data_IF_175640474123
#
_entry.id   IF_175640474123
#
_cell.length_a   1.000
_cell.length_b   1.000
_cell.length_c   1.000
_cell.angle_alpha   90.00
_cell.angle_beta   90.00
_cell.angle_gamma   90.00
#
_symmetry.space_group_name_H-M   'P 1'
#
loop_
_entity.id
_entity.type
_entity.pdbx_description
1 polymer ?
#
# COMPACT_ATOMS: atom_id res chain seq x y z
N UNK A 1 -0.61 9.64 17.72
CA UNK A 1 -0.46 10.44 16.39
C UNK A 1 -1.35 11.60 17.39
N UNK A 2 -2.24 11.88 17.76
CA UNK A 2 -3.54 12.71 18.26
C UNK A 2 -2.69 13.14 19.12
N UNK A 3 -1.95 12.18 20.04
CA UNK A 3 -1.67 12.11 21.78
C UNK A 3 0.27 12.78 21.50
N UNK A 4 0.47 13.39 20.10
CA UNK A 4 1.84 13.47 20.37
C UNK A 4 2.87 12.25 20.65
N UNK A 5 2.24 11.00 20.91
CA UNK A 5 3.28 9.66 21.22
C UNK A 5 3.95 9.47 19.49
N UNK A 6 4.40 9.58 18.74
CA UNK A 6 4.76 9.44 17.56
C UNK A 6 5.62 7.98 17.03
N UNK A 7 6.29 7.78 18.43
CA UNK A 7 7.38 6.46 18.48
C UNK A 7 6.40 5.36 18.67
N UNK A 8 5.67 5.89 19.51
CA UNK A 8 4.85 4.50 20.23
C UNK A 8 3.88 3.99 18.98
N UNK A 9 3.45 5.12 17.99
CA UNK A 9 2.77 4.98 17.08
C UNK A 9 3.45 4.02 15.16
N UNK A 10 4.90 4.88 15.16
CA UNK A 10 5.55 3.78 14.62
C UNK A 10 5.72 2.69 14.97
N UNK A 11 5.98 2.62 16.14
CA UNK A 11 6.00 1.05 16.71
C UNK A 11 4.88 0.17 16.20
N UNK A 12 3.95 0.68 16.79
CA UNK A 12 2.62 0.22 16.62
C UNK A 12 2.09 -0.33 15.31
N UNK A 13 2.56 0.21 13.95
CA UNK A 13 2.87 0.03 13.01
C UNK A 13 3.27 -0.73 12.48
N UNK A 14 4.71 -0.71 12.81
CA UNK A 14 5.24 -1.68 12.55
C UNK A 14 5.43 -3.28 13.11
N UNK A 15 4.84 -3.69 14.22
CA UNK A 15 4.13 -4.44 14.33
C UNK A 15 3.21 -4.95 13.50
N UNK A 16 2.02 -4.13 13.42
CA UNK A 16 0.75 -4.22 12.47
C UNK A 16 1.23 -4.91 10.84
N UNK A 17 2.19 -4.73 10.77
CA UNK A 17 2.86 -4.75 9.17
C UNK A 17 3.35 -6.60 9.25
N UNK A 18 3.68 -7.13 10.38
CA UNK A 18 4.11 -8.50 10.27
C UNK A 18 3.17 -9.52 11.32
N UNK A 19 1.90 -8.79 11.21
CA UNK A 19 0.32 -9.76 11.59
C UNK A 19 -0.04 -10.30 10.27
N UNK A 20 -0.78 -11.01 10.36
CA UNK A 20 -1.80 -11.88 8.70
C UNK A 20 -2.55 -10.42 8.99
N UNK A 21 -2.77 -10.34 7.74
CA UNK A 21 -3.51 -9.05 7.04
C UNK A 21 -5.08 -9.52 6.42
N UNK A 22 -5.71 -8.90 6.05
CA UNK A 22 -7.33 -9.37 6.12
C UNK A 22 -7.35 -9.58 4.48
N UNK A 23 -6.74 -10.18 3.52
CA UNK A 23 -6.92 -10.54 2.23
C UNK A 23 -6.43 -12.31 2.37
N UNK A 24 -7.71 -12.84 2.14
CA UNK A 24 -7.34 -14.29 2.50
C UNK A 24 -7.03 -14.89 1.16
N UNK A 25 -6.01 -15.60 1.13
CA UNK A 25 -5.42 -15.99 -0.43
C UNK A 25 -5.16 -17.74 -0.21
N UNK A 26 -5.24 -18.41 -1.63
CA UNK A 26 -5.11 -19.87 -1.75
C UNK A 26 -4.01 -20.19 -1.99
N UNK A 27 -2.57 -20.89 -1.59
CA UNK A 27 -1.54 -21.38 -2.03
C UNK A 27 -1.82 -22.20 -2.18
N UNK A 28 -1.48 -22.97 -3.70
CA UNK A 28 -1.74 -24.18 -3.82
C UNK A 28 -0.54 -24.83 -4.27
N UNK A 29 0.35 -25.91 -4.21
CA UNK A 29 1.33 -26.53 -3.43
C UNK A 29 1.38 -27.72 -4.30
N UNK A 30 2.28 -28.27 -5.22
CA UNK A 30 2.03 -29.28 -5.84
C UNK A 30 2.64 -30.76 -4.56
N UNK A 31 2.45 -31.64 -4.38
CA UNK A 31 2.52 -32.59 -3.45
C UNK A 31 3.15 -33.67 -3.63
N UNK A 32 2.58 -34.19 -5.08
CA UNK A 32 3.00 -35.74 -5.35
C UNK A 32 3.75 -35.32 -6.93
N UNK A 33 5.65 -35.73 -6.19
CA UNK A 33 6.61 -35.47 -7.58
C UNK A 33 6.03 -36.95 -8.34
N UNK A 34 5.61 -37.39 -9.36
CA UNK A 34 5.19 -38.04 -10.01
C UNK A 34 3.71 -38.30 -10.52
N UNK A 35 3.64 -39.16 -11.74
CA UNK A 35 2.36 -39.00 -12.30
C UNK A 35 1.22 -39.84 -11.06
N UNK A 36 0.14 -38.88 -11.25
CA UNK A 36 -1.32 -39.30 -10.93
C UNK A 36 -1.20 -41.17 -10.59
N UNK A 37 -1.60 -41.92 -9.65
CA UNK A 37 -2.23 -43.21 -9.63
C UNK A 37 -2.86 -43.86 -10.70
N UNK A 38 -3.96 -43.06 -11.15
CA UNK A 38 -4.93 -43.30 -12.38
C UNK A 38 -3.68 -42.48 -13.78
N UNK A 39 -2.76 -41.94 -13.83
CA UNK A 39 -2.26 -41.96 -14.94
C UNK A 39 -2.56 -40.56 -15.87
N UNK A 40 -1.77 -40.34 -16.52
CA UNK A 40 -1.78 -38.74 -17.28
C UNK A 40 -1.67 -37.37 -16.66
N UNK A 41 -1.82 -37.60 -15.29
CA UNK A 41 -1.85 -36.26 -14.12
C UNK A 41 -0.57 -35.60 -13.69
N UNK A 42 -0.40 -34.48 -13.61
CA UNK A 42 0.71 -34.17 -12.45
C UNK A 42 0.06 -34.53 -10.88
N UNK A 43 0.71 -35.08 -10.30
CA UNK A 43 -0.35 -35.48 -8.71
C UNK A 43 -0.58 -34.49 -8.23
N UNK A 44 -1.46 -34.72 -7.08
CA UNK A 44 -2.64 -34.28 -6.02
C UNK A 44 -2.08 -32.73 -5.47
N UNK A 45 -2.48 -31.60 -5.41
CA UNK A 45 -2.08 -30.34 -5.05
C UNK A 45 -2.65 -30.09 -3.24
N UNK A 46 -1.70 -29.65 -2.47
CA UNK A 46 -2.06 -29.32 -1.37
C UNK A 46 -2.83 -27.74 -1.37
N UNK A 47 -3.78 -27.21 -0.66
CA UNK A 47 -4.06 -25.89 -0.61
C UNK A 47 -4.01 -25.73 0.87
N UNK A 48 -3.16 -24.68 0.98
CA UNK A 48 -3.01 -23.78 1.93
C UNK A 48 -3.66 -22.40 1.96
N UNK A 49 -4.35 -22.32 3.06
CA UNK A 49 -5.56 -20.62 3.28
C UNK A 49 -4.37 -19.80 4.02
N UNK A 50 -3.65 -18.79 3.36
CA UNK A 50 -2.95 -17.95 4.13
C UNK A 50 -3.98 -16.33 4.46
N UNK A 51 -3.07 -15.65 5.21
CA UNK A 51 -3.98 -14.21 5.33
C UNK A 51 -2.73 -13.08 4.85
N UNK A 52 -2.62 -12.34 3.78
CA UNK A 52 -1.45 -11.28 3.57
C UNK A 52 -2.24 -10.15 4.10
N UNK A 53 -1.48 -9.09 3.93
CA UNK A 53 -1.53 -7.68 3.71
C UNK A 53 -2.51 -6.64 2.70
N UNK A 54 -3.25 -6.64 2.68
CA UNK A 54 -4.40 -6.09 1.56
C UNK A 54 -3.55 -4.88 1.41
N UNK A 55 -3.85 -4.10 -0.03
CA UNK A 55 -3.21 -2.99 -0.27
C UNK A 55 -3.79 -1.49 0.50
N UNK A 56 -5.02 -1.97 0.83
CA UNK A 56 -5.22 -0.60 2.25
C UNK A 56 -4.66 -0.78 3.39
N UNK A 57 -4.51 -1.47 3.66
CA UNK A 57 -3.58 -2.04 5.17
C UNK A 57 -2.49 -1.40 4.96
N UNK A 58 -1.24 -1.80 3.93
CA UNK A 58 -0.59 -1.22 3.39
C UNK A 58 -0.30 0.31 2.96
N UNK A 59 -1.05 0.83 2.60
CA UNK A 59 -1.28 1.98 2.28
C UNK A 59 -1.56 2.85 3.68
N UNK A 60 -2.48 2.38 4.20
CA UNK A 60 -2.31 3.12 5.82
C UNK A 60 -1.59 2.98 6.80
N UNK A 61 -1.34 1.87 6.60
CA UNK A 61 0.34 1.70 7.72
C UNK A 61 1.21 2.79 7.11
N UNK A 62 2.11 2.43 6.21
CA UNK A 62 2.89 3.47 5.76
C UNK A 62 2.39 4.73 5.54
N UNK A 63 1.30 5.46 5.44
CA UNK A 63 0.72 6.89 5.43
C UNK A 63 1.15 7.35 6.42
N UNK A 64 0.32 6.99 7.69
CA UNK A 64 0.70 6.90 9.14
C UNK A 64 1.76 6.83 9.66
N UNK A 65 2.72 5.80 9.04
CA UNK A 65 4.46 5.83 9.43
C UNK A 65 4.77 7.29 9.22
N UNK A 66 4.56 7.69 7.19
CA UNK A 66 5.32 8.56 7.18
C UNK A 66 5.28 9.99 7.81
N UNK A 67 3.17 9.99 8.18
CA UNK A 67 3.42 10.78 9.22
C UNK A 67 4.15 11.35 10.36
N UNK A 68 4.10 10.35 10.96
CA UNK A 68 5.02 10.12 12.80
C UNK A 68 6.23 10.07 12.19
N UNK A 69 6.73 10.18 11.02
CA UNK A 69 8.07 10.41 10.77
C UNK A 69 8.68 11.75 10.46
N UNK A 70 7.90 12.32 9.70
CA UNK A 70 7.46 13.50 9.60
C UNK A 70 7.88 14.68 10.81
N UNK A 71 6.82 13.97 12.04
CA UNK A 71 6.93 14.69 12.97
C UNK A 71 8.00 14.24 14.06
N UNK A 72 8.87 13.20 13.86
CA UNK A 72 9.57 12.77 14.60
C UNK A 72 11.12 13.71 13.33
N UNK A 73 11.21 14.18 12.66
CA UNK A 73 12.13 14.85 11.89
C UNK A 73 13.16 14.08 10.87
N UNK A 74 12.37 12.79 10.91
CA UNK A 74 13.23 11.83 10.42
C UNK A 74 12.34 11.68 8.67
N UNK A 75 13.07 12.99 8.18
CA UNK A 75 12.29 13.17 6.86
C UNK A 75 12.63 12.29 5.46
N UNK A 76 13.71 11.47 5.45
CA UNK A 76 14.42 10.62 4.81
C UNK A 76 13.40 9.41 4.71
N UNK A 77 13.05 9.01 6.22
CA UNK A 77 12.27 7.83 6.68
C UNK A 77 10.95 8.19 6.01
N UNK A 78 10.43 9.73 6.25
CA UNK A 78 9.05 9.23 6.01
C UNK A 78 8.80 9.74 4.81
N UNK A 79 9.76 10.25 3.69
CA UNK A 79 9.44 9.87 1.95
C UNK A 79 9.28 8.51 1.82
N UNK A 80 10.18 7.75 2.48
CA UNK A 80 10.55 6.08 1.66
C UNK A 80 9.60 5.79 2.15
N UNK A 81 8.66 6.16 3.32
CA UNK A 81 6.97 5.26 3.84
C UNK A 81 5.98 5.95 2.93
N UNK A 82 6.01 7.03 2.40
CA UNK A 82 5.07 8.01 1.59
C UNK A 82 4.96 7.15 -0.07
N UNK A 83 6.30 7.19 -0.08
CA UNK A 83 6.61 6.43 -1.31
C UNK A 83 6.27 4.91 -1.29
N UNK A 84 6.42 3.95 -0.25
CA UNK A 84 5.63 2.82 -0.26
C UNK A 84 3.93 2.83 -0.28
N UNK A 85 3.07 4.25 0.63
CA UNK A 85 1.50 3.86 0.37
C UNK A 85 1.42 4.13 -1.19
N UNK A 86 2.34 5.71 -1.92
CA UNK A 86 1.92 5.64 -3.32
C UNK A 86 2.14 4.67 -4.02
N UNK A 87 3.07 3.49 -4.09
CA UNK A 87 3.44 2.40 -4.72
C UNK A 87 2.07 1.54 -4.90
N UNK A 88 1.62 1.59 -3.78
CA UNK A 88 0.73 0.31 -3.03
C UNK A 88 -0.89 0.75 -3.47
N UNK A 89 -0.88 2.12 -4.10
CA UNK A 89 -2.05 2.68 -4.72
C UNK A 89 -2.90 3.60 -3.97
N UNK A 90 -2.06 4.53 -3.25
CA UNK A 90 -2.61 5.85 -2.23
C UNK A 90 -2.42 6.55 -3.82
N UNK A 91 -3.48 7.22 -3.90
CA UNK A 91 -3.86 8.11 -4.95
C UNK A 91 -4.24 9.75 -4.68
N UNK A 92 -4.39 9.55 -3.50
CA UNK A 92 -4.69 11.05 -3.03
C UNK A 92 -3.70 12.13 -2.39
N UNK A 93 -3.33 12.96 -3.48
CA UNK A 93 -2.04 13.51 -3.45
C UNK A 93 -2.51 14.90 -2.96
N UNK A 94 -3.87 14.95 -3.30
CA UNK A 94 -4.23 16.58 -2.51
C UNK A 94 -4.62 16.35 -0.74
N UNK A 95 -4.72 14.89 -0.60
CA UNK A 95 -4.47 14.36 1.06
C UNK A 95 -3.38 14.83 1.22
N UNK A 96 -1.89 13.98 0.91
CA UNK A 96 -0.59 14.47 1.27
C UNK A 96 0.26 15.95 1.14
N UNK A 97 -0.57 16.47 0.27
CA UNK A 97 -0.07 17.85 0.31
C UNK A 97 -1.00 18.93 1.21
N UNK A 98 -2.11 18.87 2.09
CA UNK A 98 -3.13 19.28 3.03
C UNK A 98 -2.47 19.06 4.37
N UNK A 99 -2.15 17.61 4.54
CA UNK A 99 -1.80 17.06 5.61
C UNK A 99 -1.03 17.62 6.71
N UNK A 100 -1.32 18.25 7.93
CA UNK A 100 -0.96 19.02 9.01
C UNK A 100 0.37 18.19 9.07
N UNK A 101 0.60 16.95 9.25
CA UNK A 101 1.17 15.99 9.97
C UNK A 101 2.66 16.12 8.56
N UNK A 102 2.41 16.41 7.90
CA UNK A 102 3.17 16.37 7.05
C UNK A 102 3.87 17.86 6.52
N UNK A 103 2.90 18.87 6.20
CA UNK A 103 3.20 20.02 6.36
C UNK A 103 4.56 20.70 6.81
N UNK A 104 5.58 20.03 7.88
CA UNK A 104 6.63 19.73 7.58
C UNK A 104 7.65 19.91 6.91
N UNK A 105 7.61 18.80 6.12
CA UNK A 105 8.61 18.16 5.10
C UNK A 105 9.00 19.76 3.91
N UNK A 106 8.11 20.16 2.94
CA UNK A 106 8.00 21.32 2.03
C UNK A 106 8.55 22.26 2.87
N UNK A 107 9.20 21.87 4.17
CA UNK A 107 9.64 23.43 5.09
C UNK A 107 11.02 23.19 5.44
N UNK A 108 11.57 21.82 5.05
CA UNK A 108 12.79 21.40 5.61
C UNK A 108 13.54 21.31 4.26
N UNK A 109 15.00 20.37 4.18
CA UNK A 109 16.02 20.43 3.62
C UNK A 109 15.43 19.14 3.06
N UNK A 110 14.34 18.31 3.10
CA UNK A 110 13.67 17.43 2.15
C UNK A 110 12.65 18.08 1.28
N UNK A 111 11.86 19.25 1.22
CA UNK A 111 11.33 19.75 0.63
C UNK A 111 11.61 19.22 -0.97
N UNK A 112 12.78 19.43 -1.41
CA UNK A 112 12.86 19.04 -3.15
C UNK A 112 12.45 17.29 -3.37
N UNK A 113 12.69 16.65 -2.45
CA UNK A 113 12.48 15.55 -2.40
C UNK A 113 11.26 15.14 -2.56
N UNK A 114 10.38 15.55 -1.36
CA UNK A 114 8.97 15.46 -1.41
C UNK A 114 8.27 16.09 -2.72
N UNK A 115 9.16 17.32 -3.06
CA UNK A 115 8.33 18.22 -4.23
C UNK A 115 8.69 16.86 -5.69
N UNK A 116 9.59 16.51 -5.74
CA UNK A 116 9.96 15.34 -6.75
C UNK A 116 9.20 13.80 -6.80
N UNK A 117 9.06 13.24 -5.29
CA UNK A 117 8.01 12.34 -5.26
C UNK A 117 6.93 12.47 -5.29
N UNK A 118 6.16 13.89 -5.24
CA UNK A 118 4.82 13.94 -5.60
C UNK A 118 4.81 14.53 -7.11
N UNK A 119 5.57 15.04 -8.02
CA UNK A 119 5.72 15.28 -9.75
C UNK A 119 5.66 13.68 -10.26
N UNK A 120 6.60 12.73 -9.21
CA UNK A 120 6.62 11.26 -10.15
C UNK A 120 5.21 10.74 -10.34
N UNK A 121 4.19 10.96 -9.39
CA UNK A 121 2.97 10.10 -8.68
C UNK A 121 2.43 10.96 -9.59
N UNK A 122 1.51 12.15 -9.67
CA UNK A 122 0.73 13.10 -10.50
C UNK A 122 1.52 12.23 -11.92
N UNK A 123 2.24 12.25 -12.58
CA UNK A 123 2.89 11.91 -13.85
C UNK A 123 2.11 11.03 -14.74
N UNK A 124 2.48 9.65 -13.03
CA UNK A 124 2.20 8.68 -13.53
C UNK A 124 0.50 8.63 -13.40
N UNK A 125 -0.33 9.01 -12.78
CA UNK A 125 -1.35 9.43 -12.73
C UNK A 125 -2.17 9.76 -13.95
N UNK A 126 -1.67 10.69 -14.54
CA UNK A 126 -1.96 11.65 -15.84
C UNK A 126 -1.47 10.60 -17.30
N UNK A 127 -0.60 9.85 -16.87
CA UNK A 127 -0.59 8.91 -18.14
C UNK A 127 -1.11 7.66 -17.99
N UNK A 128 -1.86 7.33 -16.77
CA UNK A 128 -2.66 6.47 -16.80
C UNK A 128 -4.04 6.12 -17.22
N UNK A 129 -4.31 7.77 -17.32
CA UNK A 129 -5.56 8.18 -17.85
C UNK A 129 -6.13 7.81 -19.24
N UNK A 130 -5.62 6.97 -20.00
CA UNK A 130 -5.37 7.16 -21.29
C UNK A 130 -5.67 5.45 -21.48
N UNK A 131 -6.02 4.25 -20.75
CA UNK A 131 -5.72 3.04 -20.85
C UNK A 131 -6.98 2.47 -19.75
N UNK A 132 -7.50 2.69 -19.35
CA UNK A 132 -7.71 2.19 -17.78
C UNK A 132 -9.36 1.99 -17.27
N UNK A 133 -10.48 2.89 -18.36
CA UNK A 133 -12.33 2.78 -18.20
C UNK A 133 -12.86 1.37 -18.71
N UNK A 134 -12.77 0.27 -18.12
CA UNK A 134 -13.52 -0.99 -18.08
C UNK A 134 -14.04 -0.96 -16.87
N UNK A 135 -14.91 0.12 -15.97
CA UNK A 135 -15.91 -0.28 -15.12
C UNK A 135 -17.30 0.82 -15.27
N UNK A 136 -17.83 0.96 -16.33
CA UNK A 136 -18.90 1.73 -16.78
C UNK A 136 -20.25 1.26 -17.04
N UNK A 137 -19.83 -0.26 -17.24
CA UNK A 137 -21.83 -0.46 -17.89
C UNK A 137 -22.73 -0.92 -16.18
N UNK A 138 -23.04 -0.42 -16.14
CA UNK A 138 -24.58 -0.64 -15.64
C UNK A 138 -25.52 0.12 -15.45
N UNK A 139 -26.30 0.68 -16.57
CA UNK A 139 -27.59 1.21 -16.44
C UNK A 139 -28.17 1.02 -15.54
N UNK A 140 -29.06 1.13 -14.80
CA UNK A 140 -30.46 0.88 -14.35
C UNK A 140 -31.36 2.18 -14.21
N UNK A 141 -32.19 2.32 -14.78
CA UNK A 141 -33.34 3.01 -15.25
C UNK A 141 -34.07 3.07 -14.03
N UNK A 142 -34.49 4.62 -13.18
CA UNK A 142 -35.85 4.65 -12.33
C UNK A 142 -36.92 4.97 -13.15
N UNK A 143 -38.24 4.56 -13.17
CA UNK A 143 -39.18 5.32 -13.94
C UNK A 143 -39.58 6.38 -13.95
#
# INVERSE_FOLDING_TARGET
MQDGEYEKALNAFQKGLKLPGSRVDVVRTQRVSGPSPVGGAKGGTNSETVQSLDEFEIQAAYYNMACAQAQLERYDDALASLRVALENGFDNLATVRSDPDLAILPQTDASAKFDALLEEFESKSNNNGEGGGFFGLFQSKKK
#
